data_IF_921723214728
#
_entry.id   IF_921723214728
#
_cell.length_a   1.000
_cell.length_b   1.000
_cell.length_c   1.000
_cell.angle_alpha   90.00
_cell.angle_beta   90.00
_cell.angle_gamma   90.00
#
_symmetry.space_group_name_H-M   'P 1'
#
loop_
_entity.id
_entity.type
_entity.pdbx_description
1 polymer ?
#
# COMPACT_ATOMS: atom_id res chain seq x y z
N UNK A 1 21.63 -19.93 21.30
CA UNK A 1 21.27 -18.69 20.52
C UNK A 1 22.79 -18.17 20.76
N UNK A 2 23.02 -17.15 19.70
CA UNK A 2 24.40 -16.49 19.20
C UNK A 2 24.01 -14.77 19.79
N UNK A 3 25.14 -14.38 19.73
CA UNK A 3 25.46 -13.12 20.22
C UNK A 3 26.48 -12.55 18.53
N UNK A 4 26.22 -11.88 17.91
CA UNK A 4 27.00 -11.48 16.93
C UNK A 4 27.06 -10.02 16.73
N UNK A 5 28.25 -9.12 16.94
CA UNK A 5 28.47 -8.27 16.62
C UNK A 5 29.05 -7.58 15.90
N UNK A 6 28.81 -6.50 14.68
CA UNK A 6 29.43 -5.52 13.78
C UNK A 6 29.63 -4.43 14.24
N UNK A 7 30.83 -3.93 13.46
CA UNK A 7 31.87 -2.51 13.57
C UNK A 7 30.20 -1.48 13.30
N UNK A 8 29.55 -1.83 12.28
CA UNK A 8 28.78 -0.82 12.03
C UNK A 8 27.01 -1.00 12.40
N UNK A 9 25.94 -0.16 12.31
CA UNK A 9 24.60 -0.67 12.69
C UNK A 9 24.21 -0.99 11.26
N UNK A 10 24.89 -0.44 9.83
CA UNK A 10 24.16 -0.89 8.82
C UNK A 10 24.36 -2.36 8.69
N UNK A 11 25.89 -2.76 8.93
CA UNK A 11 26.57 -4.07 8.49
C UNK A 11 24.95 -5.70 9.25
N UNK A 12 25.09 -4.71 10.64
CA UNK A 12 24.06 -5.50 11.45
C UNK A 12 22.72 -5.68 10.47
N UNK A 13 22.38 -4.91 10.47
CA UNK A 13 20.65 -4.49 9.82
C UNK A 13 20.55 -5.19 8.62
N UNK A 14 21.39 -5.21 7.67
CA UNK A 14 21.44 -6.10 6.40
C UNK A 14 22.18 -7.48 6.53
N UNK A 15 22.78 -8.30 7.81
CA UNK A 15 22.69 -9.47 8.16
C UNK A 15 21.30 -10.10 8.45
N UNK A 16 20.59 -9.37 9.23
CA UNK A 16 19.35 -9.53 9.79
C UNK A 16 18.74 -9.98 8.98
N UNK A 17 17.93 -8.80 7.98
CA UNK A 17 17.53 -8.74 6.75
C UNK A 17 17.81 -10.60 5.77
N UNK A 18 19.37 -10.44 5.60
CA UNK A 18 19.76 -11.77 4.49
C UNK A 18 19.43 -13.10 5.39
N UNK A 19 19.79 -12.95 6.76
CA UNK A 19 20.71 -14.56 7.31
C UNK A 19 18.02 -14.71 8.26
N UNK A 20 17.47 -13.67 8.23
CA UNK A 20 16.41 -14.46 9.08
C UNK A 20 15.76 -15.61 7.79
N UNK A 21 15.16 -15.98 8.77
CA UNK A 21 14.57 -17.66 7.67
C UNK A 21 15.58 -18.37 6.93
N UNK A 22 16.93 -18.25 7.05
CA UNK A 22 17.81 -18.58 6.32
C UNK A 22 18.00 -20.33 6.75
N UNK A 23 17.67 -21.46 5.96
CA UNK A 23 17.87 -22.81 6.15
C UNK A 23 19.25 -23.48 6.23
N UNK A 24 20.21 -23.56 7.26
CA UNK A 24 21.27 -24.24 7.02
C UNK A 24 21.20 -25.33 6.52
N UNK A 25 20.46 -26.43 7.35
CA UNK A 25 20.32 -27.99 7.30
C UNK A 25 18.99 -28.25 6.91
N UNK A 26 19.08 -29.57 7.24
CA UNK A 26 17.23 -30.27 7.34
C UNK A 26 16.58 -29.74 8.49
N UNK A 27 17.42 -29.54 9.85
CA UNK A 27 16.96 -29.58 11.02
C UNK A 27 17.00 -27.88 11.54
N UNK A 28 17.93 -27.02 10.98
CA UNK A 28 18.26 -25.49 11.18
C UNK A 28 17.71 -24.58 10.40
N UNK A 29 17.18 -23.80 11.29
CA UNK A 29 16.63 -22.73 10.58
C UNK A 29 16.61 -21.67 11.19
N UNK A 30 17.39 -20.33 10.77
CA UNK A 30 17.48 -19.23 11.40
C UNK A 30 16.64 -18.65 11.83
N UNK A 31 16.84 -17.98 13.33
CA UNK A 31 15.87 -16.74 13.30
C UNK A 31 16.52 -15.69 14.06
N UNK A 32 17.06 -14.89 13.08
CA UNK A 32 17.93 -13.73 13.38
C UNK A 32 17.08 -12.08 13.80
N UNK A 33 17.37 -12.11 15.29
CA UNK A 33 16.93 -11.04 15.16
C UNK A 33 17.56 -9.38 15.91
N UNK A 34 17.28 -8.02 15.74
CA UNK A 34 18.23 -7.69 16.33
C UNK A 34 18.01 -7.37 18.09
N UNK A 35 19.18 -6.92 18.66
CA UNK A 35 19.29 -7.25 19.95
C UNK A 35 17.82 -5.57 20.28
N UNK A 36 17.78 -4.59 19.94
CA UNK A 36 17.26 -3.58 20.38
C UNK A 36 15.45 -4.29 19.64
N UNK A 37 15.46 -5.15 19.47
CA UNK A 37 13.75 -5.18 19.00
C UNK A 37 13.38 -5.85 20.12
N UNK A 38 13.72 -5.86 21.30
CA UNK A 38 13.14 -6.15 22.66
C UNK A 38 12.69 -4.98 23.08
N UNK A 39 13.17 -4.03 23.12
CA UNK A 39 12.73 -3.02 23.27
C UNK A 39 11.10 -2.44 23.03
N UNK A 40 11.14 -2.80 21.51
CA UNK A 40 10.14 -2.52 20.93
C UNK A 40 8.69 -3.39 21.28
N UNK A 41 9.37 -4.90 22.27
CA UNK A 41 8.17 -5.30 22.10
C UNK A 41 7.91 -5.55 23.54
N UNK A 42 8.10 -4.72 24.16
CA UNK A 42 8.07 -4.25 25.86
C UNK A 42 7.18 -3.00 25.57
N UNK A 43 7.41 -2.03 24.77
CA UNK A 43 6.50 -0.74 24.56
C UNK A 43 5.43 -1.33 23.53
N UNK A 44 5.01 -2.36 23.45
CA UNK A 44 3.35 -2.86 22.80
C UNK A 44 2.51 -1.81 23.56
N UNK A 45 1.62 -1.09 22.11
CA UNK A 45 0.22 -0.11 23.03
C UNK A 45 -0.51 -1.35 23.34
N UNK A 46 -0.92 -1.24 24.15
CA UNK A 46 -1.54 -2.63 24.99
C UNK A 46 -3.38 -1.49 24.51
N UNK A 47 -3.35 -0.64 23.91
CA UNK A 47 -4.60 -0.08 23.90
C UNK A 47 -5.01 -0.31 22.11
N UNK A 48 -5.78 -1.29 21.49
CA UNK A 48 -5.99 -0.90 20.33
C UNK A 48 -7.35 0.28 20.37
N UNK A 49 -6.35 1.33 19.51
CA UNK A 49 -7.92 2.02 19.22
C UNK A 49 -8.36 2.17 17.79
N UNK A 50 -9.92 1.79 17.91
CA UNK A 50 -10.37 2.03 16.56
C UNK A 50 -10.27 2.81 15.45
N UNK A 51 -9.83 2.48 13.73
CA UNK A 51 -9.47 3.48 13.45
C UNK A 51 -11.11 4.55 13.17
N UNK A 52 -10.60 5.85 13.14
CA UNK A 52 -11.49 7.10 12.91
C UNK A 52 -12.28 6.68 11.43
N UNK A 53 -13.29 6.64 11.80
CA UNK A 53 -14.53 6.52 10.65
C UNK A 53 -14.03 8.00 9.55
N UNK A 54 -13.35 7.00 8.41
CA UNK A 54 -13.16 8.50 7.27
C UNK A 54 -14.68 9.11 7.28
N UNK A 55 -14.44 10.75 7.15
CA UNK A 55 -15.60 11.89 6.60
C UNK A 55 -16.43 11.10 5.81
N UNK A 56 -17.60 11.21 5.52
CA UNK A 56 -18.95 10.43 4.80
C UNK A 56 -18.43 11.41 3.31
N UNK A 57 -18.07 11.34 2.03
CA UNK A 57 -18.07 12.17 0.81
C UNK A 57 -19.34 11.60 0.41
N UNK A 58 -20.23 12.64 0.02
CA UNK A 58 -21.05 12.35 -0.68
C UNK A 58 -20.37 11.86 -2.40
N UNK A 59 -20.97 11.17 -2.65
CA UNK A 59 -20.46 10.87 -3.67
C UNK A 59 -21.10 11.30 -5.16
N UNK A 60 -22.46 11.57 -4.97
CA UNK A 60 -22.82 12.19 -6.04
C UNK A 60 -24.01 11.60 -6.59
N UNK A 61 -24.66 11.66 -7.36
CA UNK A 61 -25.54 10.96 -8.81
C UNK A 61 -24.67 9.82 -8.98
N UNK A 62 -24.22 8.36 -8.56
CA UNK A 62 -24.24 7.17 -8.99
C UNK A 62 -24.26 7.09 -10.43
N UNK A 63 -25.58 7.44 -10.80
CA UNK A 63 -26.87 6.90 -12.25
C UNK A 63 -26.78 8.26 -12.67
N UNK A 64 -25.45 9.20 -12.49
CA UNK A 64 -25.49 10.30 -13.42
C UNK A 64 -25.29 10.56 -15.36
N UNK A 65 -24.43 9.45 -15.61
CA UNK A 65 -24.21 8.41 -16.73
C UNK A 65 -25.69 8.08 -17.66
N UNK A 66 -26.51 7.82 -16.75
CA UNK A 66 -28.00 7.27 -17.57
C UNK A 66 -28.86 8.96 -17.79
N UNK A 67 -28.58 9.73 -17.54
CA UNK A 67 -29.20 10.94 -17.91
C UNK A 67 -28.46 12.01 -18.68
N UNK A 68 -27.49 11.35 -19.49
CA UNK A 68 -26.76 11.62 -20.57
C UNK A 68 -28.28 11.39 -21.72
N UNK A 69 -28.64 12.58 -22.47
CA UNK A 69 -29.32 13.22 -23.37
C UNK A 69 -29.27 12.08 -24.88
N UNK A 70 -27.47 12.52 -25.31
CA UNK A 70 -27.09 11.54 -26.12
C UNK A 70 -26.62 10.24 -26.12
N UNK A 71 -26.87 9.79 -24.72
CA UNK A 71 -27.01 8.43 -24.59
C UNK A 71 -25.23 7.97 -24.87
N UNK A 72 -24.45 8.77 -24.32
CA UNK A 72 -22.75 8.82 -24.77
C UNK A 72 -22.43 8.12 -23.88
N UNK A 73 -21.07 7.06 -23.85
CA UNK A 73 -20.36 5.78 -23.29
C UNK A 73 -19.50 6.25 -22.13
N UNK A 74 -18.94 6.14 -21.15
CA UNK A 74 -18.05 6.36 -20.24
C UNK A 74 -16.86 5.34 -20.51
N UNK A 75 -15.93 5.96 -20.68
CA UNK A 75 -14.56 5.01 -20.17
C UNK A 75 -13.27 5.55 -19.62
N UNK A 76 -12.63 4.60 -18.53
CA UNK A 76 -11.10 5.03 -17.92
C UNK A 76 -10.34 5.36 -18.64
N UNK A 77 -9.10 6.04 -18.10
CA UNK A 77 -8.28 5.82 -18.80
C UNK A 77 -7.14 5.84 -18.13
N UNK A 78 -6.27 4.58 -17.42
CA UNK A 78 -5.28 4.79 -16.50
C UNK A 78 -3.74 4.84 -17.36
N UNK A 79 -2.64 6.00 -16.73
CA UNK A 79 -1.72 6.64 -17.17
C UNK A 79 -0.84 6.85 -15.83
N UNK A 80 0.21 7.18 -15.73
CA UNK A 80 1.65 7.27 -14.87
C UNK A 80 1.91 6.19 -13.89
N UNK A 81 1.82 4.96 -15.00
CA UNK A 81 1.87 3.49 -14.38
C UNK A 81 1.20 3.21 -13.32
N UNK A 82 0.06 3.62 -13.42
CA UNK A 82 -0.96 3.22 -12.73
C UNK A 82 -1.41 4.27 -11.43
N UNK A 83 -0.76 5.24 -11.26
CA UNK A 83 -1.23 6.31 -10.33
C UNK A 83 -2.20 7.47 -10.69
N UNK A 84 -2.58 7.18 -11.96
CA UNK A 84 -3.36 8.17 -12.36
C UNK A 84 -4.64 7.49 -13.13
N UNK A 85 -6.01 7.96 -12.63
CA UNK A 85 -7.46 7.22 -13.39
C UNK A 85 -7.98 8.52 -14.23
N UNK A 86 -8.00 8.85 -15.35
CA UNK A 86 -8.78 9.70 -15.99
C UNK A 86 -10.26 9.43 -17.01
N UNK A 87 -11.57 9.29 -16.17
CA UNK A 87 -12.78 9.12 -16.61
C UNK A 87 -13.43 10.23 -17.99
N UNK A 88 -13.76 9.59 -19.23
CA UNK A 88 -13.86 10.87 -20.04
C UNK A 88 -15.45 9.96 -20.54
N UNK A 89 -16.03 10.92 -21.53
CA UNK A 89 -17.33 10.47 -22.23
C UNK A 89 -16.55 10.21 -23.74
N UNK A 90 -16.94 9.49 -23.90
CA UNK A 90 -17.26 9.00 -25.54
C UNK A 90 -18.55 10.59 -26.45
N UNK A 91 -17.98 11.48 -27.05
CA UNK A 91 -18.78 12.30 -27.38
C UNK A 91 -18.44 12.31 -29.00
N UNK A 92 -19.47 12.58 -29.64
CA UNK A 92 -19.05 12.24 -31.51
C UNK A 92 -18.57 13.26 -31.92
N UNK A 93 -17.90 14.33 -31.51
CA UNK A 93 -16.96 14.80 -31.80
C UNK A 93 -15.73 14.82 -31.39
N UNK A 94 -15.23 14.84 -29.53
CA UNK A 94 -14.02 14.48 -29.42
C UNK A 94 -14.54 14.16 -27.65
N UNK A 95 -13.65 13.32 -27.32
CA UNK A 95 -13.74 12.67 -25.51
C UNK A 95 -13.74 13.72 -24.55
N UNK A 96 -14.60 14.23 -24.09
CA UNK A 96 -15.00 15.24 -22.58
C UNK A 96 -14.22 14.44 -21.42
N UNK A 97 -13.30 14.99 -20.82
CA UNK A 97 -13.05 14.42 -19.63
C UNK A 97 -13.55 15.23 -18.45
N UNK A 98 -14.96 14.25 -17.56
CA UNK A 98 -14.97 14.34 -16.45
C UNK A 98 -14.58 14.07 -15.18
N UNK A 99 -13.53 13.52 -14.61
CA UNK A 99 -13.00 13.26 -13.66
C UNK A 99 -11.63 12.54 -13.47
N UNK A 100 -10.83 13.15 -13.35
CA UNK A 100 -9.46 12.76 -12.64
C UNK A 100 -9.60 12.53 -11.55
N UNK A 101 -8.85 10.91 -11.56
CA UNK A 101 -9.05 10.38 -10.14
C UNK A 101 -6.92 9.91 -9.50
N UNK A 102 -6.89 10.29 -8.67
CA UNK A 102 -5.06 9.95 -7.76
C UNK A 102 -5.00 8.60 -7.97
#
# INVERSE_FOLDING_TARGET
YIFIEYANEKDAAQAVKIANGYKLDKHHIFIVNPFSSFDCMLDLEEDWSPPEKEPYEDKGNLRSWLLDADCNDQYSVIHGGGEKVDIYLNTSTEPVLLKERP
#
